data_IF_306331199616
#
_entry.id   IF_306331199616
#
_cell.length_a   1.000
_cell.length_b   1.000
_cell.length_c   1.000
_cell.angle_alpha   90.00
_cell.angle_beta   90.00
_cell.angle_gamma   90.00
#
_symmetry.space_group_name_H-M   'P 1'
#
loop_
_entity.id
_entity.type
_entity.pdbx_description
1 polymer ?
#
# COMPACT_ATOMS: atom_id res chain seq x y z
N UNK A 1 17.67 14.64 5.17
CA UNK A 1 17.22 13.25 4.78
C UNK A 1 16.58 13.21 5.29
N UNK A 2 14.97 13.40 4.86
CA UNK A 2 13.40 12.79 6.05
C UNK A 2 13.10 11.97 5.08
N UNK A 3 13.38 10.34 6.02
CA UNK A 3 12.49 9.50 5.65
C UNK A 3 10.91 9.42 6.59
N UNK A 4 9.73 9.66 5.78
CA UNK A 4 8.61 9.47 6.18
C UNK A 4 8.20 8.43 6.94
N UNK A 5 7.74 8.05 7.77
CA UNK A 5 7.57 7.00 8.87
C UNK A 5 6.36 7.08 9.77
N UNK A 6 5.64 6.09 9.50
CA UNK A 6 4.56 5.83 10.42
C UNK A 6 5.14 5.04 11.80
N UNK A 7 4.43 5.56 12.79
CA UNK A 7 4.96 4.90 14.25
C UNK A 7 4.48 4.46 14.93
N UNK A 8 4.90 3.36 15.74
CA UNK A 8 3.94 2.38 16.45
C UNK A 8 4.42 2.52 17.84
N UNK A 9 4.04 2.06 18.64
CA UNK A 9 4.04 2.95 20.69
C UNK A 9 4.49 1.13 20.61
N UNK A 10 6.59 1.31 20.91
CA UNK A 10 6.89 -0.43 21.21
C UNK A 10 6.46 -0.60 22.93
N UNK A 11 6.03 -1.58 23.47
CA UNK A 11 6.28 -2.55 24.21
C UNK A 11 7.30 -3.22 24.74
N UNK A 12 8.27 -3.37 25.73
CA UNK A 12 9.63 -3.86 25.42
C UNK A 12 9.31 -6.04 26.55
N UNK A 13 8.17 -5.69 26.15
CA UNK A 13 7.53 -6.91 27.34
C UNK A 13 6.63 -7.68 26.45
N UNK A 14 6.73 -9.03 26.60
CA UNK A 14 5.42 -10.44 26.28
C UNK A 14 4.32 -10.33 27.35
N UNK A 15 3.15 -10.13 27.13
CA UNK A 15 1.89 -9.91 28.18
C UNK A 15 1.46 -11.18 27.35
N UNK A 16 0.61 -12.18 28.46
CA UNK A 16 0.08 -13.20 28.41
C UNK A 16 -1.38 -12.43 27.54
N UNK A 17 -2.01 -13.41 26.24
CA UNK A 17 -3.19 -13.35 26.12
C UNK A 17 -4.42 -13.34 26.80
N UNK A 18 -4.25 -13.61 27.98
CA UNK A 18 -5.16 -13.51 29.24
C UNK A 18 -5.49 -11.94 29.68
N UNK A 19 -4.25 -11.05 29.51
CA UNK A 19 -4.46 -9.34 29.85
C UNK A 19 -4.92 -8.68 28.59
N UNK A 20 -5.42 -9.29 27.51
CA UNK A 20 -5.41 -8.02 26.03
C UNK A 20 -6.57 -7.90 26.05
N UNK A 21 -7.71 -7.93 27.23
CA UNK A 21 -9.69 -7.99 26.95
C UNK A 21 -9.54 -6.85 27.97
N UNK A 22 -8.57 -5.88 28.68
CA UNK A 22 -8.59 -4.57 29.32
C UNK A 22 -7.46 -3.12 29.25
N UNK A 23 -7.36 -3.01 27.62
CA UNK A 23 -6.34 -2.48 27.51
C UNK A 23 -6.45 -1.17 27.45
N UNK A 24 -6.76 -0.18 27.95
CA UNK A 24 -6.59 1.08 27.63
C UNK A 24 -5.14 1.83 27.02
N UNK A 25 -4.75 3.09 26.08
CA UNK A 25 -4.14 2.85 25.03
C UNK A 25 -3.46 3.75 24.61
N UNK A 26 -4.10 5.07 25.21
CA UNK A 26 -3.52 6.33 24.79
C UNK A 26 -3.02 6.80 26.41
N UNK A 27 -2.48 7.54 26.90
CA UNK A 27 -2.07 8.39 28.15
C UNK A 27 -2.67 9.75 28.40
N UNK A 28 -3.20 9.89 29.52
CA UNK A 28 -3.15 11.66 29.81
C UNK A 28 -1.68 12.12 30.44
N UNK A 29 -1.90 13.13 30.43
CA UNK A 29 -1.20 14.56 31.84
C UNK A 29 -0.18 13.66 32.42
N UNK A 30 -1.05 12.99 33.27
CA UNK A 30 0.34 12.55 34.57
C UNK A 30 0.36 11.03 34.17
N UNK A 31 0.82 10.58 33.01
CA UNK A 31 0.61 9.00 32.72
C UNK A 31 -0.17 7.88 33.34
N UNK A 32 -1.40 8.24 33.22
CA UNK A 32 -2.22 7.25 33.79
C UNK A 32 -3.21 6.70 31.90
N UNK A 33 -3.46 5.51 31.68
CA UNK A 33 -4.20 5.30 30.54
C UNK A 33 -5.66 5.71 30.61
N UNK A 34 -6.10 6.56 28.86
CA UNK A 34 -6.99 6.78 28.64
C UNK A 34 -8.18 5.13 28.50
N UNK A 35 -9.64 5.98 28.89
CA UNK A 35 -10.55 4.71 28.10
C UNK A 35 -11.16 5.21 26.95
N UNK A 36 -11.61 4.21 25.97
CA UNK A 36 -12.67 4.43 24.85
C UNK A 36 -13.55 3.61 24.93
N UNK A 37 -14.91 3.98 24.39
CA UNK A 37 -15.85 3.72 24.41
C UNK A 37 -16.27 3.54 22.84
N UNK A 38 -16.48 2.32 22.25
CA UNK A 38 -16.75 1.89 21.26
C UNK A 38 -16.94 -0.12 20.99
N UNK A 39 -18.43 -0.34 20.15
CA UNK A 39 -18.67 -1.46 20.70
C UNK A 39 -18.46 -3.05 20.43
N UNK A 40 -18.58 -3.76 21.43
CA UNK A 40 -18.71 -5.09 20.54
C UNK A 40 -19.46 -6.12 21.75
N UNK A 41 -18.95 -5.85 22.81
CA UNK A 41 -19.81 -6.97 23.53
C UNK A 41 -20.58 -6.34 25.45
N UNK A 42 -20.41 -5.13 25.40
CA UNK A 42 -20.99 -4.77 26.35
C UNK A 42 -21.73 -3.54 25.79
N UNK A 43 -23.08 -3.30 26.73
CA UNK A 43 -23.88 -2.90 25.60
C UNK A 43 -24.29 -0.50 26.35
N UNK A 44 -22.85 -0.46 25.78
CA UNK A 44 -22.63 0.72 26.34
C UNK A 44 -21.63 1.66 25.38
N UNK A 45 -21.23 1.69 24.37
CA UNK A 45 -19.78 1.59 23.88
C UNK A 45 -20.08 1.25 22.41
N UNK A 46 -20.05 2.14 21.10
CA UNK A 46 -20.73 1.98 20.05
C UNK A 46 -19.46 1.94 18.81
N UNK A 47 -19.76 0.74 17.53
CA UNK A 47 -19.33 0.30 16.39
C UNK A 47 -19.82 -0.43 15.63
N UNK A 48 -20.13 0.05 14.52
CA UNK A 48 -21.12 -0.72 13.09
C UNK A 48 -20.49 -1.44 12.24
N UNK A 49 -20.15 -2.21 12.56
CA UNK A 49 -19.48 -3.54 11.70
C UNK A 49 -18.44 -4.18 12.46
N UNK A 50 -18.04 -5.85 12.42
CA UNK A 50 -16.80 -6.63 12.58
C UNK A 50 -15.48 -6.44 12.39
N UNK A 51 -15.20 -5.22 11.93
CA UNK A 51 -14.01 -4.75 11.56
C UNK A 51 -13.67 -3.01 11.26
N UNK A 52 -14.29 -2.48 12.20
CA UNK A 52 -13.67 -1.00 12.27
C UNK A 52 -14.74 -0.58 14.00
N UNK A 53 -13.92 0.56 14.03
CA UNK A 53 -14.10 0.85 15.68
C UNK A 53 -14.83 2.61 15.57
N UNK A 54 -15.89 3.36 16.32
CA UNK A 54 -16.13 4.63 15.57
C UNK A 54 -16.07 5.01 16.91
N UNK A 55 -15.17 5.93 17.85
CA UNK A 55 -14.95 6.35 19.14
C UNK A 55 -16.03 7.98 19.76
N UNK A 56 -17.11 7.51 20.35
CA UNK A 56 -17.79 8.65 20.74
C UNK A 56 -17.45 8.62 22.57
N UNK A 57 -16.26 8.88 22.73
CA UNK A 57 -16.10 9.24 24.19
C UNK A 57 -14.55 8.94 24.54
N UNK A 58 -13.56 9.58 25.61
CA UNK A 58 -12.49 9.44 26.20
C UNK A 58 -12.76 9.65 27.52
N UNK A 59 -12.39 8.64 28.17
CA UNK A 59 -12.94 8.63 30.15
C UNK A 59 -14.10 8.82 30.05
N UNK A 60 -15.12 8.77 29.35
CA UNK A 60 -16.25 9.49 29.70
C UNK A 60 -17.02 10.95 29.61
N UNK A 61 -16.28 11.16 29.00
CA UNK A 61 -16.10 12.43 28.23
C UNK A 61 -16.19 12.17 26.83
N UNK A 62 -17.82 12.82 26.40
CA UNK A 62 -18.05 13.00 25.22
C UNK A 62 -16.42 13.69 23.98
N UNK A 63 -16.27 13.27 22.55
CA UNK A 63 -15.06 13.74 22.01
C UNK A 63 -15.85 13.71 20.43
N UNK A 64 -15.20 14.94 20.49
CA UNK A 64 -15.91 15.00 18.81
C UNK A 64 -14.21 13.77 17.63
N UNK A 65 -14.60 12.99 16.59
CA UNK A 65 -13.73 12.77 16.15
C UNK A 65 -12.37 13.67 15.78
N UNK A 66 -12.30 14.67 15.77
CA UNK A 66 -11.20 15.49 15.03
C UNK A 66 -10.45 15.52 16.79
N UNK A 67 -11.33 15.84 18.00
CA UNK A 67 -10.40 15.59 18.94
C UNK A 67 -9.92 14.22 19.66
N UNK A 68 -10.04 13.41 18.70
CA UNK A 68 -9.52 12.00 18.84
C UNK A 68 -8.81 11.44 17.80
N UNK A 69 -8.53 11.86 16.94
CA UNK A 69 -7.34 12.03 15.83
C UNK A 69 -6.05 12.98 16.47
N UNK A 70 -6.73 14.20 16.92
CA UNK A 70 -5.63 15.03 17.14
C UNK A 70 -4.81 14.64 18.70
N UNK A 71 -5.43 14.18 19.69
CA UNK A 71 -4.95 13.63 20.72
C UNK A 71 -3.98 12.49 20.25
N UNK A 72 -4.08 11.61 19.88
CA UNK A 72 -3.68 10.57 19.29
C UNK A 72 -2.35 10.57 18.56
N UNK A 73 -2.50 11.56 17.44
CA UNK A 73 -1.51 12.35 17.10
C UNK A 73 -0.49 12.87 17.51
N UNK A 74 -0.70 13.71 18.93
CA UNK A 74 0.01 13.84 19.65
C UNK A 74 0.96 13.04 20.45
N UNK A 75 -0.04 11.83 20.90
CA UNK A 75 0.44 11.00 21.68
C UNK A 75 1.67 10.22 20.94
N UNK A 76 1.23 9.87 19.76
CA UNK A 76 2.13 9.30 18.90
C UNK A 76 3.49 10.31 18.65
N UNK A 77 3.31 11.39 18.29
CA UNK A 77 4.75 12.12 18.08
C UNK A 77 5.19 12.34 19.47
N UNK A 78 4.77 12.47 20.40
CA UNK A 78 5.44 12.58 22.11
C UNK A 78 6.26 11.14 22.24
N UNK A 79 5.56 9.71 22.00
CA UNK A 79 6.48 8.43 21.72
C UNK A 79 7.11 8.48 21.35
N UNK A 80 7.63 9.04 19.75
CA UNK A 80 8.27 8.89 19.09
C UNK A 80 9.58 9.91 19.23
N UNK A 81 9.49 10.96 19.98
CA UNK A 81 10.43 11.95 20.01
C UNK A 81 11.50 11.49 21.42
N UNK A 82 10.42 11.42 22.65
CA UNK A 82 10.71 10.61 23.76
C UNK A 82 11.87 9.44 23.55
N UNK A 83 11.56 8.62 22.64
CA UNK A 83 12.30 7.52 22.04
C UNK A 83 13.46 7.34 21.53
N UNK A 84 13.56 8.35 20.31
CA UNK A 84 13.70 8.18 19.13
C UNK A 84 15.21 9.67 18.73
N UNK A 85 14.48 10.96 19.25
CA UNK A 85 14.40 12.09 19.21
C UNK A 85 13.44 12.77 17.99
N UNK A 86 13.37 14.44 18.51
CA UNK A 86 12.56 15.16 17.73
C UNK A 86 12.82 14.41 15.87
N UNK A 87 13.76 14.72 15.39
CA UNK A 87 14.33 14.74 13.63
C UNK A 87 13.54 13.05 13.32
N UNK A 88 12.69 12.36 14.23
CA UNK A 88 11.54 11.26 13.74
C UNK A 88 10.37 11.82 13.67
N UNK A 89 9.66 12.08 14.69
CA UNK A 89 8.32 12.83 15.04
C UNK A 89 8.05 13.76 14.07
N UNK A 90 9.03 14.75 13.79
CA UNK A 90 7.78 15.62 12.86
C UNK A 90 7.18 15.51 11.52
N UNK A 91 7.42 13.99 10.69
CA UNK A 91 7.05 13.59 9.72
C UNK A 91 5.26 12.92 10.15
N UNK A 92 4.85 12.25 11.24
CA UNK A 92 4.26 11.55 11.34
C UNK A 92 2.87 11.91 12.27
N UNK A 93 1.46 11.31 11.74
CA UNK A 93 0.43 12.23 11.80
C UNK A 93 -0.54 10.91 12.66
N UNK A 94 -0.67 9.90 12.40
CA UNK A 94 -1.64 9.07 13.47
C UNK A 94 -1.22 7.33 13.80
N UNK A 95 -2.07 6.37 14.61
CA UNK A 95 -2.07 5.41 15.51
C UNK A 95 -2.86 4.61 14.87
N UNK A 96 -3.40 3.64 14.36
CA UNK A 96 -3.60 2.24 15.35
C UNK A 96 -2.92 0.64 14.36
N UNK A 97 -2.36 -0.23 15.23
CA UNK A 97 -2.36 -0.49 16.08
C UNK A 97 -1.39 -0.74 17.01
N UNK A 98 -1.13 -1.99 18.14
CA UNK A 98 0.33 -2.41 18.95
C UNK A 98 0.23 -3.85 19.25
N UNK A 99 -1.22 -4.29 18.69
CA UNK A 99 -1.24 -6.16 19.01
C UNK A 99 -1.65 -6.69 18.00
N UNK A 100 -1.47 -6.63 16.60
CA UNK A 100 -2.45 -7.36 15.98
C UNK A 100 -1.73 -8.98 15.90
N UNK A 101 -2.79 -10.00 16.35
CA UNK A 101 -2.47 -11.46 16.04
C UNK A 101 -4.48 -11.83 16.07
N UNK A 102 -4.42 -11.57 14.78
CA UNK A 102 -5.83 -11.60 14.44
C UNK A 102 -7.01 -10.41 14.92
N UNK A 103 -8.06 -9.44 13.99
CA UNK A 103 -8.89 -9.14 14.16
C UNK A 103 -8.81 -7.79 15.08
N UNK A 104 -8.01 -6.85 14.17
CA UNK A 104 -7.58 -4.98 14.60
C UNK A 104 -8.33 -4.62 13.76
N UNK A 105 -9.29 -3.59 14.67
CA UNK A 105 -10.07 -3.11 13.71
C UNK A 105 -10.07 -0.97 13.93
N UNK A 106 -9.42 -0.77 12.50
CA UNK A 106 -9.01 0.66 12.59
C UNK A 106 -10.13 1.65 13.07
N UNK A 107 -9.58 2.68 13.60
CA UNK A 107 -10.58 3.89 14.30
C UNK A 107 -11.19 4.64 12.87
N UNK A 108 -12.00 4.93 12.94
CA UNK A 108 -12.82 5.87 11.81
C UNK A 108 -13.53 7.24 12.50
N UNK A 109 -13.78 7.88 11.68
CA UNK A 109 -15.06 9.30 11.97
C UNK A 109 -16.26 8.54 11.61
N UNK A 110 -16.98 9.17 11.97
CA UNK A 110 -18.92 8.50 11.82
C UNK A 110 -18.70 9.09 10.01
N UNK A 111 -17.98 10.13 9.37
CA UNK A 111 -18.39 10.40 8.22
C UNK A 111 -17.27 9.55 7.45
N UNK A 112 -16.05 9.09 7.68
CA UNK A 112 -14.94 7.54 7.17
C UNK A 112 -15.87 6.23 6.98
N UNK A 113 -17.13 6.14 7.94
CA UNK A 113 -17.40 5.52 7.74
C UNK A 113 -19.23 5.72 6.90
N UNK A 114 -19.15 6.44 7.05
CA UNK A 114 -20.76 6.50 5.65
C UNK A 114 -20.02 6.65 4.28
N UNK A 115 -18.93 6.95 4.55
CA UNK A 115 -17.73 6.72 3.20
C UNK A 115 -17.70 5.43 2.99
N UNK A 116 -17.57 4.34 3.33
CA UNK A 116 -17.21 2.49 3.11
C UNK A 116 -18.95 2.24 2.24
N UNK A 117 -18.14 1.98 1.21
CA UNK A 117 -18.62 0.67 0.25
C UNK A 117 -18.17 -0.28 -0.41
N UNK A 118 -19.39 -0.79 -0.03
CA UNK A 118 -19.65 -2.48 -0.61
C UNK A 118 -19.24 -3.09 -1.90
N UNK A 119 -19.79 -2.31 -2.91
CA UNK A 119 -19.66 -2.39 -4.36
C UNK A 119 -18.68 -1.41 -4.95
N UNK A 120 -18.31 -1.97 -6.29
CA UNK A 120 -17.67 -0.74 -7.78
C UNK A 120 -16.21 -0.08 -6.59
N UNK A 121 -15.80 -1.37 -6.02
CA UNK A 121 -14.43 -1.46 -5.47
C UNK A 121 -13.11 -0.60 -6.10
N UNK A 122 -13.08 -1.07 -7.33
CA UNK A 122 -11.41 -0.45 -8.12
C UNK A 122 -12.10 0.25 -9.65
N UNK A 123 -10.96 0.73 -9.58
CA UNK A 123 -11.48 2.17 -11.38
C UNK A 123 -10.08 0.73 -11.87
N UNK A 124 -10.34 -0.03 -12.75
CA UNK A 124 -9.80 -1.11 -13.61
C UNK A 124 -9.09 -0.25 -14.69
N UNK A 125 -9.36 1.13 -15.02
CA UNK A 125 -8.31 1.74 -15.69
C UNK A 125 -7.07 2.35 -15.29
N UNK A 126 -7.19 2.88 -13.90
CA UNK A 126 -5.84 2.99 -13.09
C UNK A 126 -5.32 1.87 -12.77
N UNK A 127 -5.64 0.82 -12.17
CA UNK A 127 -5.24 -0.84 -12.28
C UNK A 127 -4.13 -0.93 -13.32
N UNK A 128 -5.09 -0.67 -14.73
CA UNK A 128 -4.53 -1.09 -16.08
C UNK A 128 -3.12 -0.01 -16.51
N UNK A 129 -3.54 0.92 -15.86
CA UNK A 129 -2.38 2.25 -15.94
C UNK A 129 -0.48 1.53 -15.04
N UNK A 130 -1.15 1.50 -13.76
CA UNK A 130 -0.29 0.74 -12.82
C UNK A 130 0.71 -1.00 -13.32
N UNK A 131 -0.59 -1.66 -14.23
CA UNK A 131 -0.04 -2.98 -14.54
C UNK A 131 0.85 -2.81 -15.78
N UNK A 132 0.56 -1.76 -16.72
CA UNK A 132 1.57 -1.57 -17.70
C UNK A 132 2.82 -0.65 -17.52
N UNK A 133 2.69 -0.24 -16.87
CA UNK A 133 3.88 0.44 -15.84
C UNK A 133 4.76 -0.19 -15.27
N UNK A 134 4.49 -1.15 -14.60
CA UNK A 134 4.98 -2.36 -13.75
C UNK A 134 5.43 -3.56 -15.20
N UNK A 135 4.87 -3.54 -16.60
CA UNK A 135 5.68 -3.95 -17.42
C UNK A 135 6.28 -3.68 -18.04
N UNK A 136 6.19 -1.81 -18.18
CA UNK A 136 7.42 -1.32 -19.55
C UNK A 136 8.78 -1.75 -18.59
N UNK A 137 8.67 -1.44 -17.18
CA UNK A 137 10.01 -1.22 -16.59
C UNK A 137 11.23 -2.65 -16.95
N UNK A 138 10.36 -3.94 -16.82
CA UNK A 138 11.06 -5.17 -17.25
C UNK A 138 11.67 -4.77 -18.59
N UNK A 139 11.26 -4.03 -19.36
CA UNK A 139 11.53 -4.06 -21.10
C UNK A 139 12.98 -2.96 -20.96
N UNK A 140 13.08 -2.39 -20.16
CA UNK A 140 14.24 -1.31 -19.92
C UNK A 140 15.51 -2.24 -19.92
N UNK A 141 15.68 -3.66 -19.29
CA UNK A 141 17.04 -4.25 -19.09
C UNK A 141 17.48 -4.52 -20.31
N UNK A 142 19.10 -4.72 -20.42
CA UNK A 142 19.91 -5.14 -21.55
C UNK A 142 19.21 -6.33 -22.09
N UNK A 143 18.76 -6.91 -23.37
CA UNK A 143 18.58 -7.59 -24.28
C UNK A 143 17.15 -8.31 -23.57
N UNK A 144 16.46 -7.51 -22.94
CA UNK A 144 14.69 -7.87 -22.62
C UNK A 144 14.28 -7.87 -24.01
N UNK A 145 12.58 -8.68 -23.94
CA UNK A 145 11.99 -8.81 -24.60
C UNK A 145 11.28 -7.24 -24.97
N UNK A 146 11.24 -6.79 -26.47
CA UNK A 146 10.12 -5.99 -26.42
C UNK A 146 8.69 -5.46 -25.69
N UNK A 147 8.36 -4.05 -25.71
CA UNK A 147 7.32 -4.15 -24.87
C UNK A 147 6.24 -4.56 -25.65
N UNK A 148 5.09 -5.42 -24.79
CA UNK A 148 3.60 -6.02 -25.59
C UNK A 148 2.75 -5.17 -26.06
N UNK A 149 3.02 -4.22 -25.99
CA UNK A 149 1.40 -3.18 -25.16
C UNK A 149 1.91 -2.01 -26.71
N UNK A 150 2.71 -1.60 -27.40
CA UNK A 150 2.80 -0.38 -27.91
C UNK A 150 1.80 -0.28 -28.51
N UNK A 151 1.15 -1.34 -29.27
CA UNK A 151 -0.01 -1.43 -30.56
C UNK A 151 -1.38 -1.86 -30.01
N UNK A 152 -1.41 -1.89 -28.20
CA UNK A 152 -2.54 -2.46 -27.26
C UNK A 152 -3.41 -0.78 -27.44
N UNK A 153 -4.51 -0.82 -27.99
CA UNK A 153 -5.32 0.24 -27.97
C UNK A 153 -5.71 1.06 -26.25
N UNK A 154 -5.92 0.32 -25.11
CA UNK A 154 -5.80 0.63 -23.77
C UNK A 154 -4.71 1.41 -23.87
N UNK A 155 -3.62 0.43 -23.62
CA UNK A 155 -2.40 1.28 -23.38
C UNK A 155 -2.02 2.51 -24.01
N UNK A 156 -2.38 2.77 -25.45
CA UNK A 156 -2.39 4.13 -25.95
C UNK A 156 -3.03 5.03 -25.37
N UNK A 157 -4.03 4.66 -25.10
CA UNK A 157 -5.43 5.77 -24.77
C UNK A 157 -4.86 6.09 -23.29
N UNK A 158 -4.75 5.31 -22.44
CA UNK A 158 -4.42 5.31 -21.20
C UNK A 158 -3.10 5.80 -20.37
N UNK A 159 -2.02 5.60 -21.34
CA UNK A 159 -0.11 5.90 -20.95
C UNK A 159 -0.25 7.03 -21.90
N UNK A 160 -0.08 7.32 -23.48
CA UNK A 160 0.46 8.05 -24.21
C UNK A 160 -0.62 9.61 -24.44
N UNK A 161 0.06 10.68 -24.26
CA UNK A 161 -0.13 11.78 -24.49
C UNK A 161 -0.88 12.24 -26.02
N UNK A 162 -1.94 12.95 -26.21
CA UNK A 162 -2.23 13.19 -27.67
C UNK A 162 -1.63 13.51 -28.62
N UNK A 163 -0.76 12.36 -29.85
CA UNK A 163 0.11 12.94 -31.08
C UNK A 163 1.37 11.97 -30.20
N UNK A 164 1.62 11.80 -29.45
CA UNK A 164 2.87 10.74 -29.02
C UNK A 164 2.73 9.52 -29.15
N UNK A 165 3.47 9.07 -29.85
CA UNK A 165 4.37 7.48 -29.90
C UNK A 165 4.87 6.58 -28.42
N UNK A 166 5.33 7.15 -28.31
CA UNK A 166 6.12 6.59 -27.04
C UNK A 166 5.98 7.44 -25.77
N UNK A 167 5.89 6.38 -24.41
CA UNK A 167 5.82 7.06 -23.30
C UNK A 167 6.46 8.19 -22.96
N UNK A 168 6.13 9.68 -22.11
CA UNK A 168 7.04 10.68 -21.62
C UNK A 168 7.42 9.92 -20.14
N UNK A 169 8.90 9.24 -20.18
CA UNK A 169 9.43 8.80 -19.18
C UNK A 169 10.23 9.82 -18.95
N UNK A 170 9.83 10.33 -17.66
CA UNK A 170 10.72 11.44 -16.79
C UNK A 170 12.10 11.01 -16.55
N UNK A 171 12.54 9.64 -16.21
CA UNK A 171 13.98 9.46 -15.97
C UNK A 171 13.94 7.80 -15.83
N UNK A 172 14.36 7.55 -15.42
CA UNK A 172 14.88 5.77 -15.62
C UNK A 172 16.30 5.39 -15.10
N UNK A 173 16.64 4.83 -14.13
CA UNK A 173 17.83 4.37 -13.34
C UNK A 173 17.87 3.10 -12.77
N UNK A 174 19.33 2.72 -13.26
CA UNK A 174 19.52 1.25 -12.73
C UNK A 174 20.67 1.82 -11.30
N UNK A 175 19.97 1.30 -10.14
CA UNK A 175 21.45 1.36 -9.37
C UNK A 175 22.31 0.39 -9.45
N UNK A 176 23.54 1.04 -7.98
CA UNK A 176 25.03 0.13 -8.59
C UNK A 176 24.27 -1.28 -7.33
N UNK A 177 23.13 -1.15 -6.33
CA UNK A 177 22.53 -2.35 -6.17
C UNK A 177 21.48 -3.70 -6.89
N UNK A 178 21.36 -2.91 -8.77
CA UNK A 178 21.08 -3.86 -9.18
C UNK A 178 19.26 -3.23 -9.16
N UNK A 179 18.81 -2.15 -8.73
CA UNK A 179 17.62 -1.77 -8.74
C UNK A 179 17.29 -1.10 -10.04
N UNK A 180 16.09 -1.41 -10.61
CA UNK A 180 15.87 -0.79 -11.81
C UNK A 180 14.26 -0.29 -12.44
N UNK A 181 14.26 1.05 -12.07
CA UNK A 181 12.75 1.64 -12.06
C UNK A 181 12.61 2.74 -12.53
N UNK A 182 11.62 3.24 -13.15
CA UNK A 182 11.21 4.34 -14.20
C UNK A 182 10.41 5.04 -13.38
N UNK A 183 9.98 6.13 -14.04
CA UNK A 183 8.97 7.26 -13.80
C UNK A 183 8.46 7.80 -14.87
N UNK A 184 7.32 7.65 -15.30
CA UNK A 184 6.48 7.85 -16.35
C UNK A 184 4.94 8.88 -16.00
N UNK A 185 5.63 9.70 -16.56
CA UNK A 185 4.28 10.50 -16.78
C UNK A 185 2.97 10.48 -17.64
N UNK A 186 1.57 10.62 -17.43
CA UNK A 186 0.59 9.67 -17.93
C UNK A 186 -0.48 11.12 -18.51
N UNK A 187 -1.01 10.88 -19.21
CA UNK A 187 -1.90 12.11 -19.49
C UNK A 187 -3.24 12.24 -18.48
N UNK A 188 -3.54 12.92 -18.28
CA UNK A 188 -5.31 13.20 -18.04
C UNK A 188 -6.35 12.37 -19.12
N UNK A 189 -7.19 11.45 -18.78
CA UNK A 189 -8.34 10.70 -19.60
C UNK A 189 -9.21 10.92 -19.04
N UNK A 190 -10.29 12.44 -19.12
CA UNK A 190 -11.60 12.15 -18.32
C UNK A 190 -12.44 11.23 -18.33
N UNK A 191 -12.92 10.94 -19.78
CA UNK A 191 -14.00 9.98 -20.04
C UNK A 191 -13.84 9.01 -19.03
N UNK A 192 -12.48 8.41 -18.51
CA UNK A 192 -12.06 7.00 -17.49
C UNK A 192 -11.98 8.03 -16.21
N UNK A 193 -12.41 9.13 -15.95
CA UNK A 193 -12.04 9.76 -14.48
C UNK A 193 -10.46 9.77 -14.11
N UNK A 194 -9.98 9.60 -14.75
CA UNK A 194 -8.22 9.45 -14.45
C UNK A 194 -7.67 11.20 -14.54
N UNK A 195 -6.42 11.73 -14.07
CA UNK A 195 -6.20 13.10 -14.23
C UNK A 195 -4.80 12.61 -14.69
N UNK A 196 -3.85 13.39 -14.69
CA UNK A 196 -2.87 13.89 -15.16
C UNK A 196 -2.00 13.00 -13.96
N UNK A 197 -0.85 11.80 -14.13
CA UNK A 197 -0.20 11.34 -13.11
C UNK A 197 1.31 11.15 -13.23
N UNK A 198 1.89 10.68 -12.59
CA UNK A 198 3.45 10.36 -12.14
C UNK A 198 3.77 8.88 -11.66
N UNK A 199 3.61 7.79 -12.54
CA UNK A 199 3.90 6.29 -11.95
C UNK A 199 5.32 6.03 -11.86
N UNK A 200 5.82 5.49 -10.53
CA UNK A 200 7.22 5.21 -10.25
C UNK A 200 7.10 3.55 -10.05
N UNK A 201 7.41 3.22 -11.35
CA UNK A 201 7.70 1.48 -11.84
C UNK A 201 8.75 1.09 -10.81
N UNK A 202 8.63 -0.12 -10.49
CA UNK A 202 10.04 -1.06 -9.85
C UNK A 202 10.19 -2.24 -10.51
N UNK A 203 10.90 -2.55 -11.33
CA UNK A 203 11.41 -4.12 -12.09
C UNK A 203 11.27 -4.72 -11.12
N UNK A 204 10.70 -6.59 -10.72
CA UNK A 204 11.18 -7.27 -10.45
C UNK A 204 12.22 -7.68 -10.99
N UNK A 205 12.59 -9.25 -10.29
CA UNK A 205 13.26 -10.26 -11.00
C UNK A 205 13.20 -10.79 -12.51
N UNK A 206 14.13 -11.19 -13.41
CA UNK A 206 13.98 -11.13 -15.08
C UNK A 206 13.69 -12.49 -15.63
N UNK A 207 14.87 -13.50 -14.68
CA UNK A 207 15.00 -15.01 -15.84
C UNK A 207 14.01 -16.09 -14.94
N UNK A 208 12.91 -16.73 -16.20
CA UNK A 208 11.95 -17.41 -16.26
C UNK A 208 12.90 -18.60 -15.79
N UNK A 209 14.30 -19.10 -15.71
CA UNK A 209 14.82 -19.98 -14.50
C UNK A 209 14.68 -19.89 -12.78
N UNK A 210 13.80 -18.39 -12.93
CA UNK A 210 14.53 -18.07 -11.31
C UNK A 210 13.02 -18.40 -10.88
N UNK A 211 12.34 -18.64 -10.64
CA UNK A 211 10.80 -19.17 -9.95
C UNK A 211 11.35 -19.69 -8.99
N UNK A 212 12.25 -20.78 -9.32
CA UNK A 212 12.92 -21.01 -7.52
C UNK A 212 13.80 -20.24 -6.65
N UNK A 213 14.36 -19.20 -7.81
CA UNK A 213 15.36 -18.16 -6.82
C UNK A 213 14.40 -17.32 -6.20
N UNK A 214 12.99 -16.80 -7.09
CA UNK A 214 11.74 -16.05 -6.61
C UNK A 214 11.11 -16.84 -5.16
N UNK A 215 10.98 -18.03 -4.81
CA UNK A 215 10.57 -18.69 -3.93
C UNK A 215 11.65 -18.13 -3.26
N UNK A 216 12.82 -18.89 -3.40
CA UNK A 216 14.30 -18.74 -2.63
C UNK A 216 14.68 -17.40 -2.20
N UNK A 217 14.24 -15.94 -2.89
CA UNK A 217 14.32 -14.58 -2.70
C UNK A 217 12.94 -14.53 -1.70
N UNK A 218 11.69 -14.89 -1.99
CA UNK A 218 10.25 -15.04 -0.80
C UNK A 218 11.23 -15.72 0.42
N UNK A 219 12.08 -16.28 0.35
CA UNK A 219 12.73 -17.03 1.60
C UNK A 219 13.92 -16.37 1.99
N UNK A 220 14.45 -15.64 1.74
CA UNK A 220 15.43 -14.43 1.87
C UNK A 220 15.15 -13.51 2.13
N UNK A 221 13.93 -12.77 1.62
CA UNK A 221 12.91 -12.07 2.46
C UNK A 221 12.79 -12.35 3.79
N UNK A 222 13.20 -13.95 4.27
CA UNK A 222 13.28 -13.98 6.00
C UNK A 222 14.76 -13.82 6.57
N UNK A 223 15.54 -13.23 6.13
CA UNK A 223 16.87 -14.19 5.86
C UNK A 223 17.69 -12.51 5.96
N UNK A 224 18.05 -11.76 4.90
CA UNK A 224 19.13 -10.90 4.46
C UNK A 224 18.27 -9.65 3.45
N UNK A 225 17.93 -8.79 3.89
CA UNK A 225 17.10 -7.26 2.89
C UNK A 225 18.57 -6.53 3.05
N UNK A 226 18.37 -6.62 1.81
CA UNK A 226 19.75 -5.34 0.95
C UNK A 226 19.64 -4.29 1.24
N UNK A 227 20.59 -3.87 1.92
CA UNK A 227 20.20 -2.23 2.12
C UNK A 227 20.47 -0.97 0.82
N UNK A 228 21.24 -1.38 0.22
CA UNK A 228 21.53 -0.55 -0.84
C UNK A 228 20.63 -0.62 -1.61
N UNK A 229 20.02 -1.86 -2.28
CA UNK A 229 18.97 -1.69 -2.93
C UNK A 229 17.77 -0.67 -2.12
N UNK A 230 17.44 -0.89 -1.15
CA UNK A 230 16.30 0.06 -0.66
C UNK A 230 16.70 1.24 -0.82
N UNK A 231 18.04 1.64 -0.15
CA UNK A 231 18.32 3.04 -0.36
C UNK A 231 18.23 3.43 -1.62
N UNK A 232 18.61 2.61 -2.95
CA UNK A 232 18.86 3.10 -4.39
C UNK A 232 17.09 3.45 -4.59
N UNK A 233 16.18 2.49 -4.29
CA UNK A 233 15.04 3.14 -4.74
C UNK A 233 14.14 3.83 -4.13
N UNK A 234 14.29 4.34 -3.03
CA UNK A 234 14.29 5.46 -2.09
C UNK A 234 14.73 6.78 -2.54
N UNK A 235 16.37 6.64 -3.25
CA UNK A 235 16.96 7.88 -3.03
C UNK A 235 16.15 8.37 -4.85
N UNK A 236 16.30 7.17 -5.56
CA UNK A 236 15.22 7.16 -7.12
C UNK A 236 14.00 8.14 -6.42
N UNK A 237 13.14 7.50 -5.94
CA UNK A 237 11.88 8.20 -5.13
C UNK A 237 12.03 9.64 -5.17
N UNK A 238 13.06 9.91 -4.00
CA UNK A 238 13.44 10.97 -3.64
C UNK A 238 14.00 12.14 -4.98
N UNK A 239 13.78 11.61 -5.66
CA UNK A 239 14.64 12.44 -6.67
C UNK A 239 13.35 12.64 -8.13
N UNK A 240 12.45 11.66 -8.06
CA UNK A 240 11.22 12.32 -9.06
C UNK A 240 10.80 13.49 -7.98
N UNK A 241 10.26 12.99 -6.62
CA UNK A 241 9.14 13.63 -5.89
C UNK A 241 9.68 15.67 -5.40
N UNK A 242 11.20 15.22 -5.88
CA UNK A 242 11.54 16.98 -5.44
C UNK A 242 11.52 17.96 -6.91
N UNK A 243 10.77 17.10 -7.64
CA UNK A 243 10.41 17.61 -9.18
C UNK A 243 9.26 18.19 -9.24
N UNK A 244 8.58 16.75 -8.99
CA UNK A 244 7.05 16.35 -8.62
C UNK A 244 6.65 16.23 -7.59
N UNK A 245 6.38 17.49 -6.42
CA UNK A 245 5.88 16.87 -5.38
C UNK A 245 4.35 16.36 -5.42
N UNK A 246 4.24 15.59 -4.25
CA UNK A 246 3.02 14.81 -4.40
C UNK A 246 1.80 15.87 -3.45
N UNK A 247 0.71 15.32 -4.36
CA UNK A 247 -0.37 15.81 -3.81
C UNK A 247 -1.19 15.23 -2.36
N UNK A 248 -1.75 15.29 -1.80
CA UNK A 248 -2.35 14.99 -0.73
C UNK A 248 -3.70 13.76 -0.96
N UNK A 249 -4.26 13.31 -2.38
CA UNK A 249 -4.87 12.17 -2.64
C UNK A 249 -3.59 11.65 -2.88
N UNK A 250 -2.28 11.12 -2.83
CA UNK A 250 -1.58 10.18 -3.47
C UNK A 250 -0.81 9.93 -2.32
N UNK A 251 -1.19 10.56 -1.28
CA UNK A 251 -0.83 10.01 0.39
C UNK A 251 -1.72 9.64 1.28
N UNK A 252 -1.24 8.58 1.80
CA UNK A 252 -2.05 7.90 3.27
C UNK A 252 -2.37 8.86 4.33
N UNK A 253 -3.35 8.59 4.94
CA UNK A 253 -4.24 9.21 5.72
C UNK A 253 -2.76 8.24 6.56
N UNK A 254 -1.91 9.50 8.02
CA UNK A 254 -1.36 9.44 8.83
C UNK A 254 0.04 9.81 8.57
N UNK A 255 0.28 10.47 6.79
CA UNK A 255 1.33 10.55 6.87
C UNK A 255 1.45 12.02 6.55
N UNK A 256 2.73 13.15 6.93
CA UNK A 256 2.54 14.37 6.55
C UNK A 256 2.89 14.73 5.14
N UNK A 257 2.38 15.40 4.44
CA UNK A 257 2.80 16.30 3.43
C UNK A 257 2.24 17.53 3.10
N UNK A 258 3.74 18.39 3.58
CA UNK A 258 3.39 19.92 3.50
C UNK A 258 3.80 20.27 1.82
N UNK A 259 3.13 20.87 1.17
CA UNK A 259 3.12 21.15 -0.40
C UNK A 259 2.61 22.40 -0.26
N UNK A 260 3.54 23.74 -0.49
CA UNK A 260 3.50 24.75 -1.14
C UNK A 260 3.84 24.81 -2.96
N UNK A 261 2.39 25.06 -3.30
CA UNK A 261 2.48 25.40 -4.62
C UNK A 261 2.22 24.17 -5.27
N UNK A 262 2.47 23.87 -6.51
CA UNK A 262 2.20 22.80 -7.63
C UNK A 262 2.46 21.52 -6.96
N UNK A 263 1.30 20.35 -6.99
CA UNK A 263 1.21 19.48 -7.21
C UNK A 263 0.45 18.15 -7.78
N UNK A 264 1.63 17.12 -7.85
CA UNK A 264 1.04 16.20 -8.72
C UNK A 264 0.75 14.95 -8.06
N UNK A 265 -0.56 14.12 -8.73
CA UNK A 265 -0.52 12.56 -8.37
C UNK A 265 0.30 11.87 -8.97
N UNK A 266 1.30 10.90 -7.49
CA UNK A 266 1.78 10.31 -7.96
C UNK A 266 1.77 8.50 -7.61
N UNK A 267 1.83 7.82 -8.10
CA UNK A 267 1.80 6.89 -7.63
C UNK A 267 2.98 5.24 -7.56
N UNK A 268 3.09 4.68 -6.94
CA UNK A 268 4.67 3.80 -6.58
C UNK A 268 3.49 2.31 -7.50
N UNK A 269 4.73 1.60 -7.83
CA UNK A 269 3.53 0.24 -8.62
C UNK A 269 4.93 -0.44 -9.12
N UNK A 270 5.09 -1.89 -8.93
CA UNK A 270 5.94 -2.62 -9.22
C UNK A 270 5.02 -4.45 -9.46
N UNK A 271 6.05 -5.01 -9.85
CA UNK A 271 5.25 -6.37 -9.90
C UNK A 271 6.81 -7.48 -9.39
N UNK A 272 6.47 -8.50 -8.59
CA UNK A 272 6.97 -9.14 -8.23
C UNK A 272 8.01 -8.82 -7.08
N UNK A 273 9.81 -8.76 -7.09
CA UNK A 273 10.23 -7.84 -6.45
C UNK A 273 10.46 -6.38 -6.35
N UNK A 274 9.74 -6.34 -7.37
CA UNK A 274 9.59 -4.64 -7.58
C UNK A 274 7.94 -4.55 -7.07
N UNK A 275 7.12 -5.19 -6.51
CA UNK A 275 5.68 -5.16 -6.17
C UNK A 275 6.29 -4.71 -4.48
N UNK A 276 7.37 -5.47 -4.03
CA UNK A 276 8.05 -5.58 -2.54
C UNK A 276 8.69 -4.32 -2.00
N UNK A 277 9.62 -3.90 -3.43
CA UNK A 277 10.36 -2.50 -3.40
C UNK A 277 8.94 -1.26 -3.33
N UNK A 278 8.43 -1.28 -4.05
CA UNK A 278 7.50 -0.59 -4.10
C UNK A 278 6.50 -0.21 -2.46
N UNK A 279 5.94 -1.24 -2.18
CA UNK A 279 5.58 -1.45 -0.53
C UNK A 279 6.47 -0.45 0.30
N UNK A 280 8.08 -1.14 0.45
CA UNK A 280 9.14 -0.29 1.44
C UNK A 280 8.88 1.02 0.80
N UNK A 281 8.57 1.55 -0.69
CA UNK A 281 9.22 3.27 -0.78
C UNK A 281 7.71 3.68 -0.20
N UNK A 282 6.38 3.18 -0.40
CA UNK A 282 5.57 3.28 -0.01
C UNK A 282 5.30 3.33 1.70
N UNK A 283 6.09 2.67 2.57
CA UNK A 283 6.17 2.53 4.13
C UNK A 283 6.93 3.58 4.56
N UNK A 284 7.68 4.25 3.81
CA UNK A 284 8.95 4.80 3.99
C UNK A 284 8.49 6.74 3.52
N UNK A 285 7.22 6.77 2.47
CA UNK A 285 6.99 8.08 2.20
C UNK A 285 4.99 8.28 2.52
N UNK A 286 4.49 7.56 2.52
CA UNK A 286 2.94 7.24 2.87
C UNK A 286 2.27 7.44 1.10
N UNK A 287 3.42 7.50 -0.12
CA UNK A 287 2.86 7.54 -1.43
C UNK A 287 2.12 6.29 -1.51
N UNK A 288 0.91 6.01 -2.13
CA UNK A 288 -0.06 5.01 -2.18
C UNK A 288 0.97 4.37 -3.25
N UNK A 289 0.50 2.53 -3.07
CA UNK A 289 1.03 1.95 -4.06
C UNK A 289 -0.04 0.95 -4.04
N UNK A 290 -0.05 0.44 -5.38
CA UNK A 290 -0.75 -0.36 -6.33
C UNK A 290 0.12 -1.48 -7.06
N UNK A 291 0.31 -2.89 -6.29
CA UNK A 291 1.61 -3.77 -6.41
C UNK A 291 0.82 -4.97 -6.90
N UNK A 292 1.43 -5.53 -7.86
CA UNK A 292 0.90 -6.61 -8.27
C UNK A 292 2.42 -8.36 -8.03
N UNK A 293 1.13 -9.26 -7.94
CA UNK A 293 1.82 -10.43 -7.50
C UNK A 293 2.95 -10.15 -6.19
N UNK A 294 2.94 -9.35 -5.51
CA UNK A 294 3.43 -9.34 -4.59
C UNK A 294 4.41 -10.43 -3.33
N UNK A 295 5.45 -10.69 -3.03
CA UNK A 295 5.98 -11.77 -1.88
C UNK A 295 5.42 -11.29 -0.57
N UNK A 296 5.10 -11.69 0.16
CA UNK A 296 5.30 -11.70 1.64
C UNK A 296 5.80 -10.25 2.62
N UNK A 297 5.35 -9.18 2.36
CA UNK A 297 5.89 -7.80 2.75
C UNK A 297 6.34 -7.72 4.20
N UNK A 298 6.98 -8.74 4.68
CA UNK A 298 7.95 -9.03 6.20
C UNK A 298 8.65 -7.51 6.20
N UNK A 299 8.71 -6.77 5.82
CA UNK A 299 9.63 -5.27 5.91
C UNK A 299 9.64 -5.13 6.82
N UNK A 300 8.48 -5.01 7.72
CA UNK A 300 8.45 -4.89 8.97
C UNK A 300 8.94 -5.63 10.05
N UNK A 301 9.75 -6.66 10.15
CA UNK A 301 10.62 -7.28 10.59
C UNK A 301 12.09 -7.05 10.75
N UNK A 302 12.41 -5.98 9.62
CA UNK A 302 13.59 -5.14 9.67
C UNK A 302 13.08 -3.83 10.36
N UNK A 303 12.37 -3.58 10.52
CA UNK A 303 12.04 -2.10 10.92
C UNK A 303 11.59 -2.46 12.97
N UNK A 304 11.48 -3.54 12.78
CA UNK A 304 11.13 -4.58 14.23
C UNK A 304 12.11 -3.67 15.41
N UNK A 305 13.37 -3.76 15.20
CA UNK A 305 14.38 -3.27 15.85
C UNK A 305 14.29 -1.76 16.22
N UNK A 306 13.44 -1.16 15.44
CA UNK A 306 12.89 0.10 15.86
C UNK A 306 11.63 0.87 15.85
N UNK A 307 10.86 0.12 15.54
CA UNK A 307 9.07 0.27 15.32
C UNK A 307 8.52 -0.85 15.73
N UNK A 308 8.77 -1.90 16.70
CA UNK A 308 8.04 -3.32 16.74
C UNK A 308 6.82 -3.46 16.76
N UNK A 309 6.26 -4.11 16.10
CA UNK A 309 4.93 -5.04 15.96
C UNK A 309 3.79 -3.86 15.29
N UNK A 310 3.09 -4.07 14.14
CA UNK A 310 1.70 -4.27 13.49
C UNK A 310 1.61 -2.55 13.03
N UNK A 311 1.94 -2.72 12.27
CA UNK A 311 1.91 -1.88 10.87
C UNK A 311 1.18 -2.61 10.03
N UNK A 312 -0.34 -2.10 9.81
CA UNK A 312 -0.84 -2.56 8.39
C UNK A 312 -0.24 -1.34 7.85
N UNK A 313 -0.20 -1.91 6.39
CA UNK A 313 0.59 -0.94 4.99
C UNK A 313 -0.95 -0.55 4.25
N UNK A 314 -1.54 0.55 5.04
CA UNK A 314 -2.58 1.34 4.94
C UNK A 314 -2.24 2.06 3.39
N UNK A 315 -1.43 2.31 2.87
CA UNK A 315 -1.06 2.98 1.57
C UNK A 315 -0.88 1.71 0.45
N UNK A 316 -0.49 0.53 1.14
CA UNK A 316 -0.31 -0.25 0.02
C UNK A 316 -1.46 -1.11 -0.16
N UNK A 317 -1.96 -1.80 -1.55
CA UNK A 317 -2.57 -2.72 -2.02
C UNK A 317 -2.40 -3.28 -2.96
N UNK A 318 -1.92 -5.03 -2.74
CA UNK A 318 -1.31 -5.48 -3.50
C UNK A 318 -2.55 -6.68 -4.39
N UNK A 319 -2.43 -6.62 -5.74
CA UNK A 319 -3.59 -7.57 -6.63
C UNK A 319 -2.73 -8.57 -6.95
N UNK A 320 -2.98 -10.00 -6.60
CA UNK A 320 -2.56 -11.22 -7.36
C UNK A 320 -3.89 -12.26 -7.40
N UNK A 321 -3.17 -13.25 -8.34
CA UNK A 321 -3.92 -14.45 -9.02
C UNK A 321 -4.11 -15.69 -7.68
N UNK A 322 -5.06 -16.15 -7.60
CA UNK A 322 -5.51 -17.36 -6.64
C UNK A 322 -4.52 -18.36 -6.99
N UNK A 323 -3.40 -19.22 -5.64
CA UNK A 323 -2.56 -20.17 -6.81
C UNK A 323 -1.44 -19.47 -7.23
N UNK A 324 -0.96 -18.24 -7.14
CA UNK A 324 0.12 -17.25 -7.64
C UNK A 324 1.01 -18.11 -6.05
N UNK A 325 2.38 -18.58 -6.26
CA UNK A 325 3.22 -19.51 -5.46
C UNK A 325 3.90 -18.32 -4.73
N UNK A 326 4.30 -17.23 -5.81
CA UNK A 326 4.82 -16.48 -4.70
C UNK A 326 4.58 -14.68 -3.88
N UNK A 327 3.24 -14.79 -4.26
CA UNK A 327 1.98 -14.50 -3.30
C UNK A 327 2.03 -15.45 -2.19
N UNK A 328 1.10 -16.64 -2.33
CA UNK A 328 0.88 -17.14 -1.51
C UNK A 328 2.10 -17.89 -0.30
N UNK A 329 3.03 -18.67 -1.07
CA UNK A 329 3.88 -19.60 0.15
C UNK A 329 4.80 -18.18 0.76
N UNK A 330 4.54 -17.26 0.18
CA UNK A 330 6.21 -16.10 0.67
C UNK A 330 5.77 -16.16 2.24
N UNK A 331 4.20 -16.49 2.78
CA UNK A 331 3.53 -16.29 3.83
C UNK A 331 2.76 -14.90 4.35
N UNK A 332 3.10 -14.08 5.65
CA UNK A 332 3.02 -12.95 6.16
C UNK A 332 2.75 -11.63 4.97
N UNK A 333 1.96 -11.26 4.72
CA UNK A 333 1.15 -9.93 4.01
C UNK A 333 0.92 -9.00 5.30
N UNK A 334 1.30 -7.96 5.48
CA UNK A 334 0.75 -6.97 6.35
C UNK A 334 0.16 -5.68 5.63
N UNK A 335 0.17 -5.88 4.31
CA UNK A 335 -0.94 -4.92 3.14
C UNK A 335 -1.91 -5.18 3.00
N UNK A 336 -2.66 -4.56 2.42
CA UNK A 336 -4.26 -5.30 2.13
C UNK A 336 -4.42 -5.51 0.52
N UNK A 337 -5.43 -6.40 0.05
CA UNK A 337 -4.92 -7.85 -0.58
C UNK A 337 -6.31 -7.51 -1.22
N UNK A 338 -5.70 -8.28 -2.52
CA UNK A 338 -7.01 -8.41 -3.66
C UNK A 338 -6.69 -9.70 -3.93
N UNK A 339 -7.30 -10.65 -4.08
CA UNK A 339 -7.40 -12.12 -5.11
C UNK A 339 -8.33 -12.42 -6.35
N UNK A 340 -7.46 -12.34 -7.33
CA UNK A 340 -8.23 -12.45 -8.67
C UNK A 340 -8.46 -13.77 -8.77
N UNK A 341 -9.47 -14.44 -9.79
CA UNK A 341 -9.41 -15.98 -10.25
C UNK A 341 -7.60 -16.16 -10.89
N UNK A 342 -7.24 -17.20 -10.43
CA UNK A 342 -6.19 -17.84 -11.27
C UNK A 342 -6.48 -18.31 -12.55
N UNK A 343 -5.19 -18.29 -13.74
CA UNK A 343 -5.35 -19.37 -14.77
C UNK A 343 -5.98 -20.94 -14.21
N UNK A 344 -6.92 -21.14 -15.14
CA UNK A 344 -7.15 -22.84 -14.99
C UNK A 344 -6.23 -23.82 -15.56
N UNK A 345 -4.61 -23.59 -15.79
CA UNK A 345 -3.52 -23.67 -15.93
C UNK A 345 -3.13 -25.21 -14.91
N UNK A 346 -2.59 -25.94 -15.81
CA UNK A 346 -1.44 -27.03 -14.99
C UNK A 346 -0.29 -26.60 -13.87
N UNK A 347 -0.19 -25.33 -15.15
CA UNK A 347 1.30 -25.06 -14.18
C UNK A 347 1.18 -23.75 -13.33
N UNK A 348 1.01 -24.01 -12.72
CA UNK A 348 0.45 -22.28 -10.99
C UNK A 348 1.25 -21.41 -11.49
N UNK A 349 2.63 -21.66 -11.54
CA UNK A 349 3.65 -20.39 -11.89
C UNK A 349 3.10 -19.38 -12.88
N UNK A 350 2.21 -19.82 -13.94
CA UNK A 350 1.20 -19.08 -14.95
C UNK A 350 0.06 -17.74 -14.42
N UNK A 351 0.19 -17.98 -12.60
CA UNK A 351 -0.61 -16.76 -11.79
C UNK A 351 0.35 -16.21 -11.40
N UNK A 352 1.84 -16.16 -11.45
CA UNK A 352 2.33 -15.06 -11.24
C UNK A 352 2.61 -13.91 -12.34
N UNK A 353 3.08 -14.73 -13.38
CA UNK A 353 3.41 -14.02 -14.74
C UNK A 353 2.21 -12.58 -14.72
N UNK A 354 3.14 -11.09 -14.83
CA UNK A 354 1.88 -10.03 -14.97
C UNK A 354 1.54 -9.81 -16.32
N UNK A 355 1.92 -10.60 -17.50
CA UNK A 355 1.38 -10.56 -18.50
C UNK A 355 0.06 -11.11 -18.71
N UNK A 356 -0.03 -12.76 -18.51
CA UNK A 356 -1.49 -13.09 -17.82
C UNK A 356 -2.29 -12.56 -17.07
N UNK A 357 -2.08 -11.75 -16.25
CA UNK A 357 -2.78 -11.12 -15.10
C UNK A 357 -3.13 -9.94 -15.58
N UNK A 358 -2.53 -9.09 -16.74
CA UNK A 358 -2.78 -7.82 -17.10
C UNK A 358 -4.03 -8.81 -18.31
N UNK A 359 -4.29 -9.79 -19.58
CA UNK A 359 -4.81 -9.71 -20.45
C UNK A 359 -6.19 -10.89 -19.82
N UNK A 360 -5.96 -11.45 -18.89
CA UNK A 360 -6.84 -12.44 -18.16
C UNK A 360 -7.91 -11.52 -17.48
N UNK A 361 -7.20 -10.54 -17.02
CA UNK A 361 -8.10 -9.84 -15.78
C UNK A 361 -8.08 -8.17 -16.12
N UNK A 362 -7.14 -7.70 -15.86
CA UNK A 362 -7.71 -6.59 -15.69
C UNK A 362 -7.63 -5.51 -16.69
N UNK A 363 -7.38 -5.95 -18.24
CA UNK A 363 -7.81 -5.59 -19.42
C UNK A 363 -9.40 -6.15 -19.67
N UNK A 364 -9.63 -6.99 -18.83
CA UNK A 364 -10.75 -7.98 -19.24
C UNK A 364 -11.96 -7.49 -18.88
N UNK A 365 -11.78 -6.64 -16.83
CA UNK A 365 -12.39 -6.46 -15.84
C UNK A 365 -12.43 -4.61 -16.49
N UNK A 366 -11.37 -3.83 -17.10
CA UNK A 366 -11.98 -2.71 -17.70
C UNK A 366 -12.83 -2.76 -19.42
N UNK A 367 -13.02 -3.63 -19.82
CA UNK A 367 -13.60 -3.97 -21.05
C UNK A 367 -14.75 -4.14 -20.61
N UNK A 368 -15.01 -4.80 -19.21
CA UNK A 368 -16.46 -5.63 -19.19
C UNK A 368 -16.54 -6.02 -17.61
N UNK A 369 -16.88 -4.66 -17.18
CA UNK A 369 -16.67 -4.75 -15.72
C UNK A 369 -17.82 -5.32 -14.82
N UNK A 370 -18.45 -6.29 -15.55
CA UNK A 370 -19.51 -7.39 -15.48
C UNK A 370 -18.98 -8.92 -15.43
N UNK A 371 -17.64 -8.95 -16.05
CA UNK A 371 -17.17 -10.05 -15.71
C UNK A 371 -16.79 -10.80 -15.07
N UNK A 372 -17.97 -12.21 -14.26
CA UNK A 372 -17.60 -12.71 -13.16
C UNK A 372 -15.66 -13.11 -13.49
N UNK A 373 -15.48 -13.81 -14.07
CA UNK A 373 -14.12 -14.35 -14.50
C UNK A 373 -13.25 -13.29 -14.40
N UNK A 374 -13.21 -12.07 -14.28
CA UNK A 374 -12.25 -11.14 -13.96
C UNK A 374 -12.61 -10.24 -12.72
N UNK A 375 -13.91 -10.67 -11.89
CA UNK A 375 -13.84 -9.91 -10.71
C UNK A 375 -13.05 -10.58 -9.33
N UNK A 376 -12.31 -9.61 -8.40
CA UNK A 376 -11.69 -10.38 -7.25
C UNK A 376 -12.75 -11.48 -6.63
N UNK A 377 -12.15 -12.43 -6.09
CA UNK A 377 -12.87 -13.85 -5.67
C UNK A 377 -12.74 -13.12 -4.21
N UNK A 378 -11.50 -13.12 -3.46
CA UNK A 378 -11.44 -12.69 -2.49
C UNK A 378 -10.57 -10.90 -2.17
N UNK A 379 -11.28 -10.21 -1.23
CA UNK A 379 -10.72 -8.92 -0.77
C UNK A 379 -10.88 -8.62 0.94
N UNK A 380 -9.29 -8.61 0.54
CA UNK A 380 -8.84 -8.08 1.92
C UNK A 380 -8.43 -6.57 2.13
N UNK A 381 -9.31 -6.11 2.27
CA UNK A 381 -9.34 -4.21 2.30
C UNK A 381 -9.96 -3.59 3.51
N UNK A 382 -9.08 -3.24 4.63
CA UNK A 382 -9.69 -2.39 5.35
C UNK A 382 -10.07 -0.51 5.26
N UNK A 383 -11.15 0.03 5.79
CA UNK A 383 -11.53 0.82 5.56
C UNK A 383 -10.83 2.41 5.87
N UNK A 384 -9.88 1.80 6.60
CA UNK A 384 -8.64 2.80 6.60
C UNK A 384 -7.40 2.68 5.83
N UNK A 385 -7.89 2.20 4.88
CA UNK A 385 -6.83 2.35 3.15
C UNK A 385 -7.72 3.15 2.69
N UNK A 386 -6.55 4.33 2.48
CA UNK A 386 -7.07 5.69 1.72
C UNK A 386 -7.19 5.17 0.31
N UNK A 387 -8.48 6.17 -0.21
CA UNK A 387 -9.30 5.91 -0.78
C UNK A 387 -8.27 6.90 -2.50
N UNK A 388 -8.18 6.55 -3.54
CA UNK A 388 -7.02 7.47 -4.60
C UNK A 388 -6.22 6.12 -5.26
N UNK A 389 -5.59 6.06 -6.17
CA UNK A 389 -5.01 5.28 -6.88
C UNK A 389 -5.67 3.79 -7.44
N UNK A 390 -6.68 4.37 -8.13
CA UNK A 390 -7.57 3.13 -8.71
C UNK A 390 -8.38 2.11 -7.21
N UNK A 391 -8.23 2.78 -6.08
CA UNK A 391 -9.31 2.81 -5.17
C UNK A 391 -10.70 3.17 -4.91
N UNK A 392 -11.33 3.25 -5.14
CA UNK A 392 -12.69 4.34 -5.71
C UNK A 392 -13.74 4.66 -4.22
N UNK A 393 -12.74 4.44 -3.00
CA UNK A 393 -13.39 5.04 -1.81
C UNK A 393 -13.25 3.84 -0.73
N UNK A 394 -13.55 4.40 0.81
CA UNK A 394 -13.19 3.62 1.68
C UNK A 394 -14.16 2.10 1.38
N UNK A 395 -12.73 0.50 2.12
CA UNK A 395 -13.60 -0.22 1.52
C UNK A 395 -13.68 -1.02 3.25
N UNK A 396 -14.86 -2.31 3.52
CA UNK A 396 -14.78 -2.91 4.40
C UNK A 396 -14.90 -4.33 4.09
N UNK A 397 -14.08 -5.13 3.32
CA UNK A 397 -14.24 -6.50 3.07
C UNK A 397 -13.25 -7.17 3.27
N UNK A 398 -13.66 -8.31 4.11
CA UNK A 398 -12.82 -9.30 4.30
C UNK A 398 -13.24 -10.91 4.07
N UNK A 399 -13.35 -11.51 2.80
CA UNK A 399 -13.92 -12.52 2.02
C UNK A 399 -13.86 -12.06 0.85
#
# INVERSE_FOLDING_TARGET
MSTYMQAYGINSAFIERSQLSRKKWALNDNNEYLVLNGEWENSSITALAENYFVVTGINDTPVSSEDVHSLLQAAAQSTIENQYGQEYSQNVSYFASNRSAGYEYPILSQQQVAEIRDDDLFDYAALLRYAFASKYVYTLEEGADPFPYFDNPQFRQLMLFSGNHDLEVIDTFLGDSGVLCTAIKVPAVPEQGLEEEVIIAYKGTSNGGDIVQDAELAIANFYESDVDWQADAYAFFQRIVSNYPVNNQSVADGYHNEVSGTSYKVTLTGHSLGAYTAADVSARSGVLARVFSCPATRIIERYSRVFANQLRLNSVVSFYRDGDPVAELSGRHDENMVCFPGTGSVNVFNNHFLVPFIDDIIARAYLSPSDSTAQPRYVYVTPDATPGSGLKGRINRWG
#
